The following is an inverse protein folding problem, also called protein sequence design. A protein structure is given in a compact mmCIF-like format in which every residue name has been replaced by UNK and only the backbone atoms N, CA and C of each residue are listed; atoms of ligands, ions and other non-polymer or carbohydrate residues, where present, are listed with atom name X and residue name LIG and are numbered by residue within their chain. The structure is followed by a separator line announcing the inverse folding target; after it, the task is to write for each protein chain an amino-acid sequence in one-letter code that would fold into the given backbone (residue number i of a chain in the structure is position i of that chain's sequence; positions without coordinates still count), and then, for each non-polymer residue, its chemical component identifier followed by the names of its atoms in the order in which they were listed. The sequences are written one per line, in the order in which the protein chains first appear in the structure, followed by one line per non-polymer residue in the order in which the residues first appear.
data_IF_514897897070
#
_entry.id   IF_514897897070
#
_cell.length_a   1.000
_cell.length_b   1.000
_cell.length_c   1.000
_cell.angle_alpha   90.00
_cell.angle_beta   90.00
_cell.angle_gamma   90.00
#
_symmetry.space_group_name_H-M   'P 1'
#
loop_
_entity.id
_entity.type
_entity.pdbx_description
1 polymer ?
#
# COMPACT_ATOMS: atom_id res chain seq x y z
N UNK A 1 28.19 -1.17 9.64
CA UNK A 1 27.95 -2.14 8.87
C UNK A 1 28.08 -1.52 7.44
N UNK A 2 28.94 -1.79 6.09
CA UNK A 2 29.35 -1.65 5.27
C UNK A 2 28.62 -2.09 3.99
N UNK A 3 27.47 -1.88 3.27
CA UNK A 3 27.01 -2.94 2.37
C UNK A 3 27.82 -2.93 1.45
N UNK A 4 27.88 -4.17 0.22
CA UNK A 4 28.42 -4.72 -0.19
C UNK A 4 28.34 -4.00 -1.66
N UNK A 5 29.57 -3.73 -2.03
CA UNK A 5 29.49 -2.66 -3.40
C UNK A 5 28.52 -3.63 -5.02
N UNK A 6 27.98 -2.72 -5.17
CA UNK A 6 26.84 -2.52 -5.87
C UNK A 6 25.49 -2.63 -5.97
N UNK A 7 24.77 -2.22 -4.64
CA UNK A 7 23.54 -1.77 -4.28
C UNK A 7 23.30 -0.38 -3.78
N UNK A 8 22.95 0.69 -5.13
CA UNK A 8 22.41 1.88 -4.22
C UNK A 8 21.55 1.81 -3.88
N UNK A 9 21.65 2.54 -2.68
CA UNK A 9 20.36 2.93 -1.66
C UNK A 9 19.63 3.37 -1.95
N UNK A 10 19.64 4.49 -2.83
CA UNK A 10 18.62 4.60 -3.93
C UNK A 10 17.86 4.12 -4.58
N UNK A 11 18.26 2.85 -5.05
CA UNK A 11 17.10 2.35 -5.71
C UNK A 11 15.83 1.77 -4.44
N UNK A 12 16.13 1.54 -3.10
CA UNK A 12 14.89 1.25 -2.30
C UNK A 12 13.66 2.10 -1.82
N UNK A 13 13.92 3.73 -2.66
CA UNK A 13 13.09 4.87 -2.57
C UNK A 13 12.06 4.27 -2.75
N UNK A 14 11.77 3.78 -3.94
CA UNK A 14 10.54 3.31 -4.68
C UNK A 14 9.82 2.11 -3.68
N UNK A 15 10.27 1.69 -2.84
CA UNK A 15 10.07 0.07 -1.64
C UNK A 15 9.18 1.20 -0.46
N UNK A 16 10.43 2.21 -0.08
CA UNK A 16 9.51 3.02 1.11
C UNK A 16 8.39 4.12 0.73
N UNK A 17 8.71 4.70 -0.82
CA UNK A 17 7.30 5.39 -1.28
C UNK A 17 5.93 4.34 -0.79
N UNK A 18 5.94 3.22 -1.51
CA UNK A 18 5.16 2.16 -1.52
C UNK A 18 4.55 1.38 -0.09
N UNK A 19 5.57 1.56 0.55
CA UNK A 19 5.22 0.75 2.23
C UNK A 19 4.77 1.88 2.76
N UNK A 20 5.24 3.54 2.45
CA UNK A 20 4.22 4.53 3.18
C UNK A 20 3.03 5.33 2.63
N UNK A 21 2.69 5.03 1.19
CA UNK A 21 1.21 4.54 0.96
C UNK A 21 0.57 3.52 1.31
N UNK A 22 0.95 2.24 1.70
CA UNK A 22 0.33 1.43 1.67
C UNK A 22 -0.42 1.65 3.34
N UNK A 23 0.98 2.48 4.05
CA UNK A 23 0.34 2.77 5.52
C UNK A 23 -0.39 3.91 5.78
N UNK A 24 -0.69 4.81 4.82
CA UNK A 24 -1.78 5.71 4.41
C UNK A 24 -3.15 5.57 3.99
N UNK A 25 -3.26 3.82 3.33
CA UNK A 25 -4.13 3.83 3.08
C UNK A 25 -4.92 2.87 4.13
N UNK A 26 -3.84 2.38 5.33
CA UNK A 26 -4.98 1.63 6.04
C UNK A 26 -5.92 2.95 7.44
N UNK A 27 -4.73 4.04 6.96
CA UNK A 27 -5.21 5.34 8.03
C UNK A 27 -6.56 5.65 7.36
N UNK A 28 -6.91 5.90 5.75
CA UNK A 28 -7.79 6.02 5.04
C UNK A 28 -9.35 5.49 5.21
N UNK A 29 -8.55 3.77 5.45
CA UNK A 29 -9.84 2.62 5.47
C UNK A 29 -10.54 3.05 6.77
N UNK A 30 -9.72 3.08 7.67
CA UNK A 30 -10.81 3.33 9.37
C UNK A 30 -10.66 4.91 9.72
N UNK A 31 -10.42 5.62 8.80
CA UNK A 31 -11.08 6.84 8.76
C UNK A 31 -12.15 7.33 8.07
N UNK A 32 -12.19 6.48 7.05
CA UNK A 32 -13.63 6.35 6.02
C UNK A 32 -14.60 5.14 6.63
N UNK A 33 -14.65 4.48 7.41
CA UNK A 33 -15.44 3.72 8.23
C UNK A 33 -16.75 4.12 8.43
N UNK A 34 -16.70 5.20 9.07
CA UNK A 34 -18.29 6.22 9.51
C UNK A 34 -18.97 6.58 8.27
N UNK A 35 -18.52 7.07 7.82
CA UNK A 35 -18.65 7.14 5.61
C UNK A 35 -19.87 6.22 5.35
N UNK A 36 -19.20 4.60 5.09
CA UNK A 36 -19.07 3.47 3.97
C UNK A 36 -19.93 2.48 5.03
N UNK A 37 -19.54 2.50 7.01
CA UNK A 37 -20.03 1.38 7.17
C UNK A 37 -19.38 0.29 6.69
N UNK A 38 -19.85 -1.04 7.54
CA UNK A 38 -18.75 -2.31 7.80
C UNK A 38 -18.87 -2.84 6.21
N UNK A 39 -19.93 -2.58 5.75
CA UNK A 39 -19.92 -3.18 4.14
C UNK A 39 -18.51 -3.22 2.98
N UNK A 40 -18.42 -1.58 2.78
CA UNK A 40 -17.40 -0.92 2.13
C UNK A 40 -15.83 -1.33 3.13
N UNK A 41 -15.42 -1.11 4.32
CA UNK A 41 -14.26 -1.21 4.92
C UNK A 41 -13.99 -2.35 5.13
N UNK A 42 -14.87 -3.07 4.86
CA UNK A 42 -14.14 -4.87 5.68
C UNK A 42 -13.58 -5.51 4.05
N UNK A 43 -14.22 -5.57 2.68
CA UNK A 43 -13.57 -5.67 1.50
C UNK A 43 -12.00 -5.19 1.14
N UNK A 44 -12.08 -3.61 1.71
CA UNK A 44 -11.28 -2.94 1.56
C UNK A 44 -10.06 -3.33 2.22
N UNK A 45 -10.27 -3.57 3.79
CA UNK A 45 -9.19 -3.70 4.95
C UNK A 45 -8.48 -5.33 4.10
N UNK A 46 -9.47 -6.13 3.50
CA UNK A 46 -8.83 -7.55 3.62
C UNK A 46 -8.49 -7.74 1.89
N UNK A 47 -8.42 -6.52 0.97
CA UNK A 47 -7.55 -6.13 -0.31
C UNK A 47 -6.12 -5.40 0.36
N UNK A 48 -6.53 -5.00 1.23
CA UNK A 48 -5.31 -4.03 1.88
C UNK A 48 -4.12 -4.65 2.45
N UNK A 49 -4.73 -5.55 3.13
CA UNK A 49 -3.84 -6.76 3.52
C UNK A 49 -3.12 -7.86 2.80
N UNK A 50 -3.97 -8.13 1.82
CA UNK A 50 -3.31 -8.95 0.37
C UNK A 50 -2.14 -7.74 -0.37
N UNK A 51 -2.26 -6.58 -0.46
CA UNK A 51 -1.37 -5.65 -1.20
C UNK A 51 -0.33 -5.38 0.07
N UNK A 52 -0.64 -5.43 1.08
CA UNK A 52 0.83 -5.15 2.45
C UNK A 52 1.39 -6.84 2.17
N UNK A 53 0.79 -7.77 2.23
CA UNK A 53 2.16 -8.87 1.95
C UNK A 53 2.65 -9.20 0.51
N UNK A 54 2.03 -8.47 -0.21
CA UNK A 54 3.06 -8.70 -1.58
C UNK A 54 3.96 -7.23 -1.31
N UNK A 55 3.32 -6.31 -0.98
CA UNK A 55 4.59 -5.08 -0.29
C UNK A 55 5.65 -5.74 0.37
N UNK A 56 5.15 -6.37 1.20
CA UNK A 56 6.42 -6.95 2.21
C UNK A 56 7.21 -8.17 1.62
N UNK A 57 6.67 -8.97 0.39
CA UNK A 57 7.43 -10.21 -0.30
C UNK A 57 8.22 -9.34 -1.62
N UNK A 58 7.62 -8.19 -2.31
CA UNK A 58 8.24 -7.49 -3.27
C UNK A 58 9.56 -6.38 -2.53
N UNK A 59 9.53 -5.88 -1.61
CA UNK A 59 10.29 -5.18 -0.69
C UNK A 59 12.08 -5.06 -1.27
N UNK A 60 12.49 -6.62 -1.23
CA UNK A 60 13.72 -6.76 -1.00
C UNK A 60 14.01 -7.49 -2.26
N UNK A 61 12.68 -7.56 -3.23
CA UNK A 61 13.07 -8.96 -4.59
C UNK A 61 12.84 -7.75 -6.03
N UNK A 62 11.97 -7.15 -5.63
CA UNK A 62 11.53 -5.93 -6.73
C UNK A 62 10.95 -4.45 -6.59
N UNK A 63 11.77 -3.57 -6.35
CA UNK A 63 11.61 -2.40 -5.23
C UNK A 63 10.51 -1.60 -6.05
N UNK A 64 10.54 -1.63 -7.27
CA UNK A 64 9.61 -0.81 -7.86
C UNK A 64 8.30 -0.96 -8.15
N UNK A 65 7.73 -2.55 -7.72
CA UNK A 65 6.83 -3.22 -7.47
C UNK A 65 5.59 -2.71 -6.60
N UNK A 66 6.73 -2.59 -5.56
CA UNK A 66 5.77 -2.00 -3.83
C UNK A 66 5.49 -0.86 -4.26
N UNK A 67 5.46 0.19 -4.89
CA UNK A 67 4.91 1.85 -5.85
C UNK A 67 3.84 1.37 -6.31
N UNK A 68 3.83 0.74 -7.00
CA UNK A 68 2.67 -0.24 -7.56
C UNK A 68 1.52 -1.07 -6.86
N UNK A 69 1.70 -1.29 -6.01
CA UNK A 69 0.91 -1.64 -4.77
C UNK A 69 0.92 -1.02 -4.02
N UNK A 70 1.46 -0.25 -3.26
CA UNK A 70 0.99 0.95 -2.41
C UNK A 70 -0.48 1.95 -3.72
N UNK A 71 -0.10 2.20 -4.94
CA UNK A 71 -0.79 3.18 -5.76
C UNK A 71 -2.62 2.02 -5.49
N UNK A 72 -2.18 0.90 -5.88
CA UNK A 72 -3.38 0.08 -6.22
C UNK A 72 -4.15 0.27 -5.09
N UNK A 73 -3.25 0.09 -4.06
CA UNK A 73 -4.29 0.31 -2.46
C UNK A 73 -4.97 1.86 -2.48
N UNK A 74 -4.64 2.38 -3.09
CA UNK A 74 -4.83 3.87 -2.98
C UNK A 74 -6.16 4.17 -3.92
N UNK A 75 -5.84 3.86 -5.12
CA UNK A 75 -6.87 3.56 -6.23
C UNK A 75 -8.03 2.57 -5.87
N UNK A 76 -7.87 1.61 -5.22
CA UNK A 76 -8.96 1.12 -4.29
C UNK A 76 -10.09 1.49 -3.63
N UNK A 77 -9.04 2.05 -2.58
CA UNK A 77 -9.70 3.27 -2.01
C UNK A 77 -10.34 4.35 -2.20
N UNK A 78 -10.06 4.87 -3.44
CA UNK A 78 -10.85 5.87 -4.09
C UNK A 78 -11.91 5.97 -4.86
N UNK A 79 -12.02 4.39 -5.52
CA UNK A 79 -12.74 3.45 -6.16
C UNK A 79 -13.98 3.33 -5.33
N UNK A 80 -13.84 3.06 -3.99
CA UNK A 80 -15.06 2.29 -3.49
C UNK A 80 -15.25 4.35 -2.78
N UNK A 81 -14.74 4.74 -2.57
CA UNK A 81 -15.13 6.11 -2.11
C UNK A 81 -16.03 7.13 -2.85
N UNK A 82 -15.45 6.94 -4.05
CA UNK A 82 -16.38 8.03 -5.36
C UNK A 82 -17.11 6.61 -5.78
N UNK A 83 -18.15 5.23 -5.06
CA UNK A 83 -18.86 4.91 -5.56
C UNK A 83 -19.88 4.89 -4.33
N UNK A 84 -19.37 5.47 -3.13
CA UNK A 84 -20.79 5.86 -2.42
C UNK A 84 -20.81 7.54 -1.89
N UNK A 85 -20.02 8.24 -3.00
CA UNK A 85 -20.62 9.74 -3.18
C UNK A 85 -21.99 9.74 -4.04
#
# INVERSE_FOLDING_TARGET
MTLPPGRDIRSYRASFLGIGLLACTAFLIFGTWPLYGAAGALPLFALWLVLLVLGCRWFASRPSRVLVVGALAMLAWLAVVLAHR
#
